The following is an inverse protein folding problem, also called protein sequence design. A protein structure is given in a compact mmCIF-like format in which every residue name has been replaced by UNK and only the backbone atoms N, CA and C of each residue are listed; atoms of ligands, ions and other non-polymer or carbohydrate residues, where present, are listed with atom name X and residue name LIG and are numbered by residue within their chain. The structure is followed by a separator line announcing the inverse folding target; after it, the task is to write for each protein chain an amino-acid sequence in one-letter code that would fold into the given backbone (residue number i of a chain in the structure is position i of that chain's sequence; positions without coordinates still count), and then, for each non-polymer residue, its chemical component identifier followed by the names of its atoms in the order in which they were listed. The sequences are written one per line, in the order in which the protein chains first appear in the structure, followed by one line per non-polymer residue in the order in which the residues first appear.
data_IF_709573976166
#
_entry.id   IF_709573976166
#
_cell.length_a   1.000
_cell.length_b   1.000
_cell.length_c   1.000
_cell.angle_alpha   90.00
_cell.angle_beta   90.00
_cell.angle_gamma   90.00
#
_symmetry.space_group_name_H-M   'P 1'
#
loop_
_entity.id
_entity.type
_entity.pdbx_description
1 polymer ?
#
# COMPACT_ATOMS: atom_id res chain seq x y z
N UNK A 1 -3.18 -20.09 -6.86
CA UNK A 1 -3.51 -18.56 -6.43
C UNK A 1 -4.66 -18.50 -6.38
N UNK A 2 -5.06 -17.43 -5.47
CA UNK A 2 -6.94 -16.92 -5.36
C UNK A 2 -6.55 -15.63 -5.14
N UNK A 3 -7.60 -14.93 -5.36
CA UNK A 3 -7.98 -13.38 -5.47
C UNK A 3 -7.72 -12.39 -6.80
N UNK A 4 -8.15 -11.38 -6.94
CA UNK A 4 -8.99 -10.96 -6.08
C UNK A 4 -10.47 -10.94 -5.90
N UNK A 5 -10.68 -11.74 -4.45
CA UNK A 5 -11.94 -11.51 -4.22
C UNK A 5 -12.98 -10.92 -3.22
N UNK A 6 -14.52 -10.85 -3.70
CA UNK A 6 -14.90 -10.15 -2.51
C UNK A 6 -14.88 -10.51 -0.63
N UNK A 7 -14.42 -9.99 -0.24
CA UNK A 7 -14.08 -10.11 1.44
C UNK A 7 -15.20 -10.34 2.24
N UNK A 8 -16.42 -9.91 1.85
CA UNK A 8 -17.37 -10.21 2.84
C UNK A 8 -18.55 -11.33 1.99
N UNK A 9 -18.06 -11.49 0.61
CA UNK A 9 -18.42 -13.16 0.60
C UNK A 9 -17.57 -14.58 0.87
N UNK A 10 -16.32 -13.93 0.68
CA UNK A 10 -15.42 -15.27 0.69
C UNK A 10 -14.47 -15.04 2.14
N UNK A 11 -14.69 -14.89 3.40
CA UNK A 11 -14.06 -14.77 4.97
C UNK A 11 -13.10 -15.93 4.90
N UNK A 12 -13.66 -16.98 4.58
CA UNK A 12 -13.14 -18.73 4.65
C UNK A 12 -13.17 -18.98 3.11
N UNK A 13 -11.95 -19.49 2.77
CA UNK A 13 -11.08 -20.59 1.61
C UNK A 13 -11.08 -22.16 1.82
N UNK A 14 -11.42 -22.88 0.98
CA UNK A 14 -11.03 -24.41 1.32
C UNK A 14 -10.82 -24.37 0.03
N UNK A 15 -9.24 -25.22 -0.06
CA UNK A 15 -8.27 -25.89 -0.89
C UNK A 15 -8.50 -26.95 -1.04
N UNK A 16 -9.01 -27.79 -1.77
CA UNK A 16 -8.81 -29.01 -2.31
C UNK A 16 -7.67 -29.69 -2.95
N UNK A 17 -6.88 -29.90 -2.29
CA UNK A 17 -5.53 -30.26 -2.56
C UNK A 17 -5.20 -32.07 -2.21
N UNK A 18 -4.34 -32.88 -3.52
CA UNK A 18 -4.47 -33.70 -4.10
C UNK A 18 -2.52 -34.17 -3.65
N UNK A 19 -2.72 -35.28 -2.65
CA UNK A 19 -1.60 -35.75 -2.42
C UNK A 19 -1.12 -36.36 -3.23
N UNK A 20 0.49 -36.43 -3.67
CA UNK A 20 1.20 -37.04 -4.71
C UNK A 20 1.25 -38.39 -4.06
N UNK A 21 1.24 -39.24 -4.93
CA UNK A 21 2.06 -40.58 -5.09
C UNK A 21 3.46 -40.60 -5.29
N UNK A 22 4.30 -40.97 -4.22
CA UNK A 22 5.90 -41.79 -4.82
C UNK A 22 6.03 -43.21 -4.57
N UNK A 23 4.78 -43.94 -5.21
CA UNK A 23 5.20 -45.10 -6.16
C UNK A 23 5.62 -45.10 -7.70
N UNK A 24 4.83 -43.39 -8.21
CA UNK A 24 4.86 -43.18 -9.77
C UNK A 24 5.45 -41.88 -9.82
N UNK A 25 5.57 -41.39 -8.91
CA UNK A 25 6.62 -40.41 -8.86
C UNK A 25 7.88 -40.24 -7.81
N UNK A 26 8.69 -40.72 -8.45
CA UNK A 26 10.35 -40.75 -7.86
C UNK A 26 10.87 -39.17 -6.80
N UNK A 27 10.26 -38.35 -7.10
CA UNK A 27 10.86 -37.17 -6.70
C UNK A 27 10.36 -36.69 -5.27
N UNK A 28 8.97 -37.81 -4.99
CA UNK A 28 7.93 -37.09 -3.83
C UNK A 28 8.69 -38.87 -2.75
N UNK A 29 8.42 -38.33 -1.75
CA UNK A 29 8.95 -39.52 -0.32
C UNK A 29 8.12 -39.49 0.33
N UNK A 30 7.97 -40.48 1.47
CA UNK A 30 7.35 -40.27 2.38
C UNK A 30 7.77 -39.63 3.37
N UNK A 31 7.65 -38.27 3.74
CA UNK A 31 8.02 -37.49 4.91
C UNK A 31 7.25 -36.65 5.24
N UNK A 32 7.71 -35.61 6.29
CA UNK A 32 6.67 -34.37 6.86
C UNK A 32 6.99 -33.47 5.73
N UNK A 33 5.81 -32.60 4.98
CA UNK A 33 6.06 -31.60 4.52
C UNK A 33 5.65 -30.16 5.27
N UNK A 34 6.03 -29.14 5.09
CA UNK A 34 5.57 -27.75 5.70
C UNK A 34 4.57 -27.06 4.57
N UNK A 35 3.22 -26.68 4.84
CA UNK A 35 2.46 -26.12 4.06
C UNK A 35 2.98 -24.66 4.63
N UNK A 36 3.01 -24.09 3.48
CA UNK A 36 2.97 -22.12 3.82
C UNK A 36 1.54 -21.38 3.23
N UNK A 37 1.21 -20.39 3.63
CA UNK A 37 0.03 -19.71 3.01
C UNK A 37 0.18 -17.99 3.48
N UNK A 38 0.26 -17.15 2.86
CA UNK A 38 -0.09 -16.07 2.64
C UNK A 38 -1.23 -15.30 2.14
N UNK A 39 -2.07 -14.52 3.38
CA UNK A 39 -3.15 -13.96 2.58
C UNK A 39 -3.05 -12.42 3.26
N UNK A 40 -3.81 -11.79 2.13
CA UNK A 40 -4.07 -10.08 2.08
C UNK A 40 -5.27 -9.78 2.23
N UNK A 41 -5.72 -8.60 2.79
CA UNK A 41 -6.91 -8.05 2.82
C UNK A 41 -6.71 -7.11 2.81
N UNK A 42 -7.40 -6.46 1.73
CA UNK A 42 -7.47 -4.64 1.21
C UNK A 42 -6.22 -4.36 0.37
N UNK A 43 -6.24 -3.14 0.19
CA UNK A 43 -5.46 -2.47 -1.01
C UNK A 43 -3.52 -2.62 -0.16
N UNK A 44 -2.65 -3.01 -0.82
CA UNK A 44 -1.55 -2.60 -1.16
C UNK A 44 -0.87 -1.20 -0.40
N UNK A 45 0.26 -1.12 -0.22
CA UNK A 45 0.75 0.48 -0.30
C UNK A 45 1.83 0.92 -1.12
N UNK A 46 2.44 -0.18 -1.62
CA UNK A 46 3.23 0.56 -2.73
C UNK A 46 2.79 -0.53 -4.09
N UNK A 47 3.08 0.14 -5.59
CA UNK A 47 2.96 -0.54 -6.49
C UNK A 47 3.79 -0.73 -6.93
N UNK A 48 4.30 -1.97 -8.31
CA UNK A 48 4.83 -2.67 -8.97
C UNK A 48 6.42 -1.82 -9.28
N UNK A 49 5.64 -0.24 -9.43
CA UNK A 49 6.91 0.46 -10.00
C UNK A 49 7.67 1.36 -9.05
N UNK A 50 7.75 0.73 -7.84
CA UNK A 50 7.86 1.56 -6.25
C UNK A 50 7.15 2.98 -6.09
N UNK A 51 6.43 3.22 -7.06
CA UNK A 51 5.22 4.59 -6.79
C UNK A 51 4.43 4.10 -5.16
N UNK A 52 3.86 5.13 -4.51
CA UNK A 52 3.15 5.09 -3.51
C UNK A 52 2.12 4.69 -3.65
N UNK A 53 1.05 4.17 -3.41
CA UNK A 53 -0.98 3.86 -3.06
C UNK A 53 -0.91 5.31 -2.43
N UNK A 54 -2.34 5.32 -2.92
CA UNK A 54 -3.14 6.24 -1.78
C UNK A 54 -3.47 5.44 -0.81
N UNK A 55 -3.10 4.39 -0.44
CA UNK A 55 -3.34 4.19 1.07
C UNK A 55 -2.04 3.89 2.25
N UNK A 56 -1.73 4.99 1.71
CA UNK A 56 -0.17 5.47 2.84
C UNK A 56 0.13 6.25 3.62
N UNK A 57 0.41 7.16 4.42
CA UNK A 57 1.18 8.30 4.34
C UNK A 57 1.82 8.84 3.96
N UNK A 58 1.45 9.90 3.76
CA UNK A 58 2.13 10.83 2.69
C UNK A 58 3.34 12.06 3.72
N UNK A 59 4.80 11.81 3.36
CA UNK A 59 5.08 12.88 4.15
C UNK A 59 5.50 13.54 3.67
N UNK A 60 6.19 14.70 4.19
CA UNK A 60 6.93 15.94 3.67
C UNK A 60 7.99 15.74 2.85
N UNK A 61 8.02 16.30 1.54
CA UNK A 61 9.36 16.40 0.82
C UNK A 61 10.38 16.86 1.57
N UNK A 62 10.25 17.73 2.06
CA UNK A 62 11.43 18.79 2.58
C UNK A 62 10.67 19.56 3.82
N UNK A 63 11.88 19.83 4.90
CA UNK A 63 11.62 20.94 5.75
C UNK A 63 11.41 22.20 5.87
N UNK A 64 10.34 22.75 6.34
CA UNK A 64 10.33 24.07 6.08
C UNK A 64 9.05 24.44 6.69
N UNK A 65 7.85 25.80 6.29
CA UNK A 65 6.85 25.96 6.67
C UNK A 65 5.92 26.16 5.95
N UNK A 66 4.50 25.64 6.22
CA UNK A 66 3.50 25.53 5.44
C UNK A 66 2.99 26.71 4.84
N UNK A 67 3.32 26.74 3.71
CA UNK A 67 3.05 28.32 3.07
C UNK A 67 2.01 28.59 2.48
N UNK A 68 1.44 27.54 2.13
CA UNK A 68 -0.41 27.54 1.26
C UNK A 68 -0.85 25.96 1.23
N UNK A 69 -2.12 25.78 0.95
CA UNK A 69 -2.57 24.38 1.05
C UNK A 69 -3.63 24.85 0.23
N UNK A 70 -3.97 24.25 -1.02
CA UNK A 70 -4.65 24.15 -1.94
C UNK A 70 -5.54 22.92 -2.06
N UNK A 71 -6.80 22.99 -1.96
CA UNK A 71 -8.00 21.55 -1.94
C UNK A 71 -8.01 21.69 -3.35
N UNK A 72 -7.49 20.27 -4.13
CA UNK A 72 -8.17 19.95 -5.42
C UNK A 72 -9.43 19.49 -5.92
N UNK A 73 -10.14 19.95 -6.33
CA UNK A 73 -12.01 19.74 -6.97
C UNK A 73 -11.88 18.29 -6.68
N UNK A 74 -10.76 17.36 -6.91
CA UNK A 74 -11.60 15.90 -6.71
C UNK A 74 -11.13 14.97 -5.15
N UNK A 75 -10.68 16.27 -4.01
CA UNK A 75 -10.72 16.28 -2.44
C UNK A 75 -8.76 15.15 -2.23
N UNK A 76 -8.37 15.85 -3.21
CA UNK A 76 -6.59 16.08 -2.49
C UNK A 76 -6.09 17.40 -2.59
N UNK A 77 -4.92 16.99 -1.73
CA UNK A 77 -4.19 18.46 -1.53
C UNK A 77 -2.83 18.55 -2.57
N UNK A 78 -2.72 20.25 -2.29
CA UNK A 78 -1.29 20.32 -3.27
C UNK A 78 -1.12 21.56 -2.14
N UNK A 79 -0.02 21.30 -0.96
CA UNK A 79 1.22 21.72 0.01
C UNK A 79 2.07 22.42 -0.81
N UNK A 80 2.18 23.66 -0.52
CA UNK A 80 3.71 24.57 -0.25
C UNK A 80 4.13 24.47 0.58
N UNK A 81 5.64 24.36 0.17
CA UNK A 81 6.08 24.09 1.76
C UNK A 81 7.67 25.23 1.33
N UNK A 82 7.71 25.90 2.30
CA UNK A 82 8.99 26.96 1.91
C UNK A 82 10.08 26.53 2.91
N UNK A 83 11.41 26.19 2.33
CA UNK A 83 12.26 26.23 3.03
C UNK A 83 12.65 27.42 3.86
N UNK A 84 13.35 27.06 5.22
CA UNK A 84 13.17 28.49 6.07
C UNK A 84 14.20 29.25 6.07
N UNK A 85 15.17 28.54 5.70
CA UNK A 85 16.39 28.88 5.73
C UNK A 85 16.98 29.29 4.37
N UNK A 86 16.44 29.29 2.87
CA UNK A 86 16.98 29.14 1.45
C UNK A 86 15.71 29.84 0.94
N UNK A 87 14.92 30.41 1.60
CA UNK A 87 13.25 30.45 0.90
C UNK A 87 12.83 29.64 -0.12
N UNK A 88 13.45 28.21 -0.51
CA UNK A 88 13.17 27.47 -1.84
C UNK A 88 11.83 26.55 -1.33
N UNK A 89 10.68 26.71 -2.77
CA UNK A 89 9.49 26.45 -2.71
C UNK A 89 9.91 24.68 -2.94
N UNK A 90 8.79 24.10 -2.29
CA UNK A 90 8.79 22.96 -2.68
C UNK A 90 7.24 22.62 -2.91
N UNK A 91 6.75 21.83 -3.56
CA UNK A 91 5.19 21.49 -3.54
C UNK A 91 4.66 20.06 -3.60
N UNK A 92 4.22 19.37 -2.91
CA UNK A 92 3.96 18.05 -2.23
C UNK A 92 2.45 17.79 -2.77
N UNK A 93 2.17 16.57 -3.07
CA UNK A 93 1.02 16.47 -4.11
C UNK A 93 0.04 15.40 -3.00
N UNK A 94 -0.53 15.67 -2.32
CA UNK A 94 -1.40 14.44 -1.52
C UNK A 94 -2.68 13.99 -2.10
N UNK A 95 -2.76 12.72 -2.81
CA UNK A 95 -3.91 12.36 -3.60
C UNK A 95 -4.94 11.87 -2.68
N UNK A 96 -6.12 11.76 -3.30
CA UNK A 96 -7.62 11.70 -2.77
C UNK A 96 -7.51 10.35 -1.98
N UNK A 97 -7.74 10.76 -0.35
CA UNK A 97 -7.85 9.81 0.76
C UNK A 97 -7.87 10.31 1.83
N UNK A 98 -6.36 9.92 2.10
CA UNK A 98 -5.65 10.34 3.34
C UNK A 98 -5.82 11.70 3.99
N UNK A 99 -6.21 12.37 5.44
CA UNK A 99 -7.25 13.14 6.23
C UNK A 99 -5.88 13.86 6.26
N UNK A 100 -5.84 15.16 5.76
CA UNK A 100 -4.70 16.49 6.41
C UNK A 100 -4.37 16.79 7.79
N UNK A 101 -3.63 16.46 7.96
CA UNK A 101 -2.95 17.05 9.67
C UNK A 101 -2.77 18.09 10.48
N UNK A 102 -2.00 19.03 9.17
CA UNK A 102 -0.96 20.33 9.02
C UNK A 102 -1.82 21.47 8.34
N UNK A 103 -1.75 22.32 9.37
CA UNK A 103 -2.19 23.68 8.61
C UNK A 103 -1.03 24.59 8.71
N UNK A 104 -1.97 25.69 7.97
CA UNK A 104 -0.55 26.62 6.79
C UNK A 104 -0.46 27.50 8.67
N UNK A 105 1.23 27.66 8.03
CA UNK A 105 2.03 28.46 8.95
C UNK A 105 2.66 27.61 10.49
N UNK A 106 2.33 26.07 9.77
CA UNK A 106 3.12 24.95 11.23
C UNK A 106 4.20 24.83 10.18
#
# INVERSE_FOLDING_TARGET
MVGPVPGKKYSEITFPNLSPDPATKKDVHFLKYPIFLGGNKERGQIYPDGSKSKNTVSNATAAGIVSKIIIKYKGGYEITITDASDGRQVVDFIPTRPELLVSKGE
#
